data_IF_928998644299
#
_entry.id   IF_928998644299
#
_cell.length_a   1.000
_cell.length_b   1.000
_cell.length_c   1.000
_cell.angle_alpha   90.00
_cell.angle_beta   90.00
_cell.angle_gamma   90.00
#
_symmetry.space_group_name_H-M   'P 1'
#
loop_
_entity.id
_entity.type
_entity.pdbx_description
1 polymer ?
#
# COMPACT_ATOMS: atom_id res chain seq x y z
N UNK A 1 19.44 15.38 27.60
CA UNK A 1 19.19 14.00 26.80
C UNK A 1 18.04 13.42 27.19
N UNK A 2 17.12 13.00 26.75
CA UNK A 2 16.11 12.63 27.47
C UNK A 2 15.93 11.24 26.86
N UNK A 3 15.35 9.95 27.99
CA UNK A 3 15.19 8.66 27.16
C UNK A 3 14.93 8.63 26.02
N UNK A 4 16.05 7.85 25.08
CA UNK A 4 15.41 7.56 23.87
C UNK A 4 14.23 6.37 24.50
N UNK A 5 12.59 6.71 23.66
CA UNK A 5 12.04 4.89 24.02
C UNK A 5 12.38 4.27 22.81
N UNK A 6 13.13 3.04 23.08
CA UNK A 6 13.98 2.46 21.94
C UNK A 6 12.56 1.46 21.37
N UNK A 7 12.38 1.21 20.18
CA UNK A 7 11.35 0.39 20.09
C UNK A 7 9.98 0.89 19.06
N UNK A 8 9.73 1.79 18.85
CA UNK A 8 8.89 2.70 18.20
C UNK A 8 8.70 2.79 17.12
N UNK A 9 9.56 2.42 16.22
CA UNK A 9 10.09 1.91 14.91
C UNK A 9 9.82 0.11 14.66
N UNK A 10 10.17 -0.47 15.54
CA UNK A 10 9.78 -1.76 15.87
C UNK A 10 8.32 -2.21 16.12
N UNK A 11 7.34 -1.50 16.79
CA UNK A 11 6.24 -1.30 16.78
C UNK A 11 5.10 -0.98 15.74
N UNK A 12 5.80 -0.16 14.89
CA UNK A 12 5.55 0.42 13.74
C UNK A 12 5.63 -0.75 12.79
N UNK A 13 6.99 -1.08 12.55
CA UNK A 13 7.19 -2.64 11.92
C UNK A 13 6.58 -3.33 11.96
N UNK A 14 6.02 -3.77 13.46
CA UNK A 14 5.68 -5.00 14.07
C UNK A 14 4.46 -5.10 13.69
N UNK A 15 3.32 -3.53 13.66
CA UNK A 15 1.74 -3.77 13.25
C UNK A 15 2.02 -4.10 11.93
N UNK A 16 2.96 -3.33 10.86
CA UNK A 16 3.03 -3.52 9.94
C UNK A 16 3.10 -4.98 9.24
N UNK A 17 3.98 -5.50 10.04
CA UNK A 17 3.83 -7.13 10.11
C UNK A 17 2.72 -7.74 10.20
N UNK A 18 1.78 -7.41 11.62
CA UNK A 18 0.05 -7.77 11.29
C UNK A 18 -0.39 -7.63 9.93
N UNK A 19 -0.56 -6.52 9.06
CA UNK A 19 -1.07 -6.48 8.07
C UNK A 19 -0.01 -6.90 7.16
N UNK A 20 0.82 -7.92 6.92
CA UNK A 20 1.59 -8.66 6.04
C UNK A 20 0.95 -9.90 6.14
N UNK A 21 -0.01 -10.24 7.36
CA UNK A 21 -0.56 -11.67 7.71
C UNK A 21 -1.87 -11.79 7.34
N UNK A 22 -2.79 -10.58 6.54
CA UNK A 22 -3.93 -10.66 6.35
C UNK A 22 -4.78 -11.29 5.76
N UNK A 23 -4.00 -12.60 4.85
CA UNK A 23 -4.86 -13.66 4.70
C UNK A 23 -4.12 -15.00 4.17
N UNK A 24 -4.54 -16.52 4.56
CA UNK A 24 -3.98 -17.29 4.01
C UNK A 24 -3.75 -17.52 2.84
N UNK A 25 -2.42 -17.72 2.10
CA UNK A 25 -2.49 -17.58 0.50
C UNK A 25 -3.40 -18.60 -0.03
N UNK A 26 -4.03 -18.86 -1.25
CA UNK A 26 -4.66 -20.01 -1.79
C UNK A 26 -3.75 -20.23 -2.93
N UNK A 27 -3.53 -21.60 -3.13
CA UNK A 27 -2.35 -22.09 -3.89
C UNK A 27 -3.50 -21.21 -5.65
N UNK A 28 -2.40 -20.80 -6.15
CA UNK A 28 -2.14 -20.07 -8.01
C UNK A 28 -1.90 -18.43 -6.95
N UNK A 29 -2.22 -18.13 -6.04
CA UNK A 29 -2.05 -16.74 -5.30
C UNK A 29 -0.47 -16.16 -5.95
N UNK A 30 -0.29 -15.21 -6.73
CA UNK A 30 1.01 -14.82 -6.73
C UNK A 30 1.29 -13.90 -5.83
N UNK A 31 3.01 -13.81 -5.53
CA UNK A 31 3.23 -13.30 -4.02
C UNK A 31 4.71 -12.74 -4.49
N UNK A 32 5.45 -11.02 -4.05
CA UNK A 32 6.43 -11.21 -3.91
C UNK A 32 7.46 -11.42 -2.86
N UNK A 33 8.44 -12.42 -2.78
CA UNK A 33 9.62 -12.98 -2.16
C UNK A 33 11.21 -11.95 -2.80
N UNK A 34 11.65 -12.54 -1.68
CA UNK A 34 13.71 -12.28 -1.79
C UNK A 34 14.27 -13.76 -1.98
N UNK A 35 14.93 -13.65 -3.52
CA UNK A 35 15.92 -14.35 -3.72
C UNK A 35 17.12 -13.84 -3.67
N UNK A 36 18.00 -13.92 -2.77
CA UNK A 36 19.42 -13.19 -2.84
C UNK A 36 19.07 -12.12 -2.99
N UNK A 37 18.36 -11.35 -2.01
CA UNK A 37 18.05 -9.94 -1.40
C UNK A 37 17.23 -9.23 -2.56
N UNK A 38 17.14 -9.82 -3.83
CA UNK A 38 16.59 -9.22 -5.21
C UNK A 38 15.17 -9.66 -5.10
N UNK A 39 14.09 -8.93 -5.05
CA UNK A 39 12.41 -8.78 -5.14
C UNK A 39 11.97 -9.79 -6.11
N UNK A 40 11.45 -10.71 -6.15
CA UNK A 40 11.13 -11.63 -7.35
C UNK A 40 9.56 -12.17 -7.07
N UNK A 41 8.98 -12.45 -8.11
CA UNK A 41 8.02 -12.92 -8.00
C UNK A 41 7.52 -14.42 -7.88
N UNK A 42 6.54 -14.25 -7.32
CA UNK A 42 6.41 -16.10 -7.28
C UNK A 42 4.68 -16.76 -6.98
N UNK A 43 4.50 -18.20 -7.71
CA UNK A 43 2.83 -18.13 -7.13
C UNK A 43 3.26 -19.23 -6.33
N UNK A 44 1.94 -19.16 -5.20
CA UNK A 44 1.71 -20.39 -4.18
C UNK A 44 1.18 -22.10 -4.74
N UNK A 45 2.06 -22.86 -4.52
CA UNK A 45 2.13 -24.00 -5.62
C UNK A 45 1.26 -25.33 -4.41
N UNK A 46 1.51 -24.86 -3.53
CA UNK A 46 1.11 -25.72 -2.33
C UNK A 46 0.85 -24.44 -1.18
N UNK A 47 -0.23 -24.63 -0.44
CA UNK A 47 -0.41 -24.34 1.48
C UNK A 47 0.26 -25.87 1.88
N UNK A 48 1.51 -25.27 2.64
CA UNK A 48 1.30 -26.32 4.05
C UNK A 48 1.09 -26.32 5.16
N UNK A 49 0.83 -25.39 5.42
CA UNK A 49 0.11 -24.62 6.86
C UNK A 49 -0.81 -23.34 6.90
N UNK A 50 -1.25 -22.93 7.33
CA UNK A 50 -1.24 -21.68 7.43
C UNK A 50 -0.48 -20.47 7.44
N UNK A 51 0.37 -20.86 7.80
CA UNK A 51 1.64 -19.94 7.83
C UNK A 51 3.24 -20.24 7.13
N UNK A 52 2.92 -21.08 6.55
CA UNK A 52 3.98 -21.51 5.59
C UNK A 52 3.90 -22.34 4.35
N UNK A 53 4.17 -22.02 3.22
CA UNK A 53 3.66 -21.97 1.76
C UNK A 53 5.07 -22.97 0.71
N UNK A 54 4.29 -23.23 -0.15
CA UNK A 54 5.72 -23.51 -1.27
C UNK A 54 4.96 -22.67 -2.42
N UNK A 55 6.19 -21.73 -2.85
CA UNK A 55 6.31 -20.88 -4.15
C UNK A 55 7.25 -21.61 -4.93
N UNK A 56 6.43 -21.27 -6.17
CA UNK A 56 7.51 -21.33 -7.49
C UNK A 56 7.84 -19.67 -7.69
N UNK A 57 9.03 -19.58 -7.73
CA UNK A 57 9.51 -17.95 -8.42
C UNK A 57 9.15 -18.15 -9.97
N UNK A 58 8.64 -16.84 -9.92
CA UNK A 58 8.79 -16.43 -11.66
C UNK A 58 9.70 -15.79 -11.99
N UNK A 59 10.61 -16.34 -12.84
CA UNK A 59 11.72 -15.21 -13.35
C UNK A 59 11.69 -14.13 -14.66
N UNK A 60 10.33 -14.25 -15.08
CA UNK A 60 10.06 -14.22 -16.37
C UNK A 60 8.50 -13.34 -15.95
N UNK A 61 8.18 -12.16 -17.11
CA UNK A 61 6.67 -11.34 -17.50
C UNK A 61 5.39 -12.75 -17.78
N UNK A 62 5.94 -13.83 -18.08
CA UNK A 62 5.16 -15.37 -18.28
C UNK A 62 4.99 -16.42 -17.23
N UNK A 63 4.71 -16.53 -16.59
CA UNK A 63 4.69 -17.58 -15.64
C UNK A 63 4.77 -18.95 -15.81
N UNK A 64 4.28 -19.40 -17.23
CA UNK A 64 4.42 -20.99 -17.81
C UNK A 64 6.09 -21.19 -18.19
N UNK A 65 6.53 -20.08 -18.19
CA UNK A 65 8.26 -20.44 -18.80
C UNK A 65 8.93 -20.89 -18.31
N UNK A 66 8.88 -21.03 -16.52
CA UNK A 66 9.95 -21.20 -16.13
C UNK A 66 9.49 -21.95 -14.45
N UNK A 67 8.78 -23.49 -15.07
CA UNK A 67 8.90 -24.52 -14.09
C UNK A 67 9.93 -25.41 -13.96
N UNK A 68 11.05 -24.80 -14.22
CA UNK A 68 12.61 -25.73 -14.28
C UNK A 68 13.42 -25.97 -12.37
N UNK A 69 12.39 -24.51 -11.31
CA UNK A 69 13.36 -24.65 -10.79
C UNK A 69 12.48 -25.21 -9.05
N UNK A 70 12.90 -25.82 -8.22
CA UNK A 70 12.22 -26.53 -6.76
C UNK A 70 11.41 -25.67 -6.39
N UNK A 71 10.37 -25.92 -5.69
CA UNK A 71 9.33 -25.17 -4.94
C UNK A 71 10.21 -24.84 -3.89
N UNK A 72 10.04 -23.35 -3.47
CA UNK A 72 10.76 -23.46 -2.00
C UNK A 72 9.91 -23.28 -1.30
N UNK A 73 9.84 -23.94 -0.09
CA UNK A 73 9.25 -23.65 1.32
C UNK A 73 9.74 -22.20 2.11
N UNK A 74 8.51 -21.48 2.14
CA UNK A 74 9.32 -20.43 3.12
C UNK A 74 7.49 -20.23 4.03
N UNK A 75 8.24 -19.37 5.32
CA UNK A 75 7.39 -19.13 6.22
C UNK A 75 6.46 -17.64 5.70
N UNK A 76 5.17 -17.24 6.26
CA UNK A 76 4.42 -16.41 5.95
C UNK A 76 5.29 -14.89 5.95
N UNK A 77 5.65 -14.81 6.82
CA UNK A 77 6.86 -13.48 7.49
C UNK A 77 7.58 -13.32 5.96
N UNK A 78 8.08 -14.69 5.49
CA UNK A 78 9.20 -14.49 4.65
C UNK A 78 8.98 -13.94 3.46
N UNK A 79 7.61 -13.90 3.17
CA UNK A 79 6.28 -13.17 2.02
C UNK A 79 6.21 -12.16 1.78
N UNK A 80 6.98 -11.37 0.77
CA UNK A 80 7.44 -9.65 1.11
C UNK A 80 5.70 -9.02 0.90
N UNK A 81 4.78 -9.66 0.20
CA UNK A 81 3.68 -8.61 -0.07
C UNK A 81 2.99 -9.99 -0.88
N UNK A 82 1.31 -10.58 -0.98
CA UNK A 82 0.92 -10.51 -1.45
C UNK A 82 0.69 -9.85 -2.58
N UNK A 83 0.21 -10.48 -4.01
CA UNK A 83 0.79 -9.60 -5.46
C UNK A 83 -0.80 -8.84 -4.68
N UNK A 84 -0.09 -7.73 -5.65
CA UNK A 84 -1.19 -6.33 -5.21
C UNK A 84 -2.30 -7.08 -5.26
N UNK A 85 -3.57 -7.22 -4.63
CA UNK A 85 -4.93 -7.39 -4.73
C UNK A 85 -5.33 -6.32 -6.19
N UNK A 86 -5.70 -7.29 -7.08
CA UNK A 86 -6.34 -6.10 -8.63
C UNK A 86 -7.79 -6.23 -7.92
N UNK A 87 -8.09 -4.37 -8.68
CA UNK A 87 -9.58 -3.91 -8.17
C UNK A 87 -10.10 -4.80 -9.11
N UNK A 88 -11.54 -5.47 -8.46
CA UNK A 88 -12.64 -5.62 -9.34
C UNK A 88 -13.70 -5.18 -9.57
N UNK A 89 -14.41 -4.99 -10.31
CA UNK A 89 -15.57 -4.08 -10.46
C UNK A 89 -17.07 -4.47 -9.28
N UNK A 90 -17.38 -3.83 -8.66
CA UNK A 90 -18.14 -4.23 -7.52
C UNK A 90 -19.53 -5.08 -8.31
N UNK A 91 -20.06 -5.91 -7.21
CA UNK A 91 -21.93 -6.07 -7.76
C UNK A 91 -23.11 -5.03 -8.45
N UNK A 92 -22.55 -3.92 -7.54
CA UNK A 92 -22.92 -2.77 -8.30
C UNK A 92 -22.55 -2.32 -9.71
N UNK A 93 -21.85 -2.26 -10.04
CA UNK A 93 -21.29 -1.85 -11.14
C UNK A 93 -21.40 -2.64 -12.26
N UNK A 94 -21.35 -4.09 -12.38
CA UNK A 94 -21.76 -5.19 -12.54
C UNK A 94 -23.06 -5.24 -12.71
N UNK A 95 -23.75 -4.89 -12.41
CA UNK A 95 -25.72 -5.01 -12.25
C UNK A 95 -25.46 -3.58 -13.06
N UNK A 96 -25.35 -2.56 -13.29
CA UNK A 96 -25.39 -1.36 -13.94
C UNK A 96 -24.93 -1.80 -15.50
N UNK A 97 -24.03 -2.17 -15.49
CA UNK A 97 -23.85 -2.86 -17.14
C UNK A 97 -24.31 -3.88 -17.71
N UNK A 98 -24.77 -4.89 -16.69
CA UNK A 98 -25.96 -5.89 -17.10
C UNK A 98 -27.27 -4.98 -17.36
N UNK A 99 -27.89 -4.29 -16.82
CA UNK A 99 -28.55 -3.41 -16.90
C UNK A 99 -29.19 -2.82 -18.76
N UNK A 100 -27.46 -2.45 -19.16
CA UNK A 100 -27.46 -1.63 -20.27
C UNK A 100 -27.25 -3.15 -21.59
N UNK A 101 -27.52 -4.46 -21.06
CA UNK A 101 -27.69 -5.32 -22.05
C UNK A 101 -26.42 -6.17 -22.07
N UNK A 102 -25.06 -5.18 -21.51
CA UNK A 102 -23.55 -6.49 -21.58
C UNK A 102 -23.72 -7.78 -20.89
N UNK A 103 -23.34 -8.76 -21.52
CA UNK A 103 -22.93 -10.02 -20.75
C UNK A 103 -21.53 -10.18 -20.32
N UNK A 104 -20.69 -9.77 -20.47
CA UNK A 104 -19.25 -10.13 -19.94
C UNK A 104 -19.21 -8.69 -19.21
N UNK A 105 -18.22 -8.76 -18.31
CA UNK A 105 -17.38 -7.53 -17.85
C UNK A 105 -16.43 -7.08 -19.00
N UNK A 106 -16.09 -5.38 -18.91
CA UNK A 106 -15.21 -5.03 -19.95
C UNK A 106 -13.87 -5.13 -19.46
N UNK A 107 -13.07 -5.07 -20.83
CA UNK A 107 -11.86 -5.50 -20.54
C UNK A 107 -11.45 -4.45 -19.73
N UNK A 108 -10.26 -5.33 -18.96
CA UNK A 108 -9.55 -4.33 -17.50
C UNK A 108 -8.59 -2.98 -18.10
N UNK A 109 -8.36 -2.97 -19.41
CA UNK A 109 -7.60 -2.57 -20.34
C UNK A 109 -8.78 -0.64 -20.76
N UNK A 110 -10.10 -1.16 -20.86
CA UNK A 110 -10.84 0.05 -21.53
C UNK A 110 -11.18 0.76 -20.45
N UNK A 111 -11.69 2.04 -21.16
CA UNK A 111 -12.25 3.00 -20.66
C UNK A 111 -13.52 3.02 -20.16
N UNK A 112 -14.41 1.63 -20.57
CA UNK A 112 -15.89 1.52 -19.85
C UNK A 112 -15.30 0.86 -18.60
N UNK A 113 -13.99 0.08 -18.49
CA UNK A 113 -13.56 -0.88 -17.50
C UNK A 113 -13.57 0.63 -16.33
N UNK A 114 -13.25 1.60 -16.38
CA UNK A 114 -11.92 2.63 -16.01
C UNK A 114 -13.73 3.91 -15.44
N UNK A 115 -14.20 3.71 -16.06
CA UNK A 115 -15.29 4.78 -15.97
C UNK A 115 -16.27 3.75 -14.78
N UNK A 116 -16.52 2.48 -14.91
CA UNK A 116 -17.04 1.84 -13.92
C UNK A 116 -16.44 1.63 -12.43
N UNK A 117 -15.06 1.50 -12.72
CA UNK A 117 -14.23 1.46 -11.49
C UNK A 117 -13.85 3.09 -10.83
N UNK A 118 -14.36 4.11 -11.48
CA UNK A 118 -14.82 5.51 -10.77
C UNK A 118 -15.26 5.88 -10.04
N UNK A 119 -17.11 5.21 -10.18
CA UNK A 119 -18.33 5.44 -10.17
C UNK A 119 -18.20 4.05 -8.90
N UNK A 120 -17.41 2.93 -8.61
CA UNK A 120 -17.25 2.83 -7.50
C UNK A 120 -15.98 3.56 -6.39
N UNK A 121 -15.17 4.29 -6.80
CA UNK A 121 -14.27 5.14 -6.21
C UNK A 121 -15.56 6.01 -5.34
N UNK A 122 -15.99 6.59 -5.97
CA UNK A 122 -17.14 7.75 -5.80
C UNK A 122 -17.92 7.19 -4.91
N UNK A 123 -18.66 6.22 -5.34
CA UNK A 123 -19.69 5.41 -3.81
C UNK A 123 -18.63 4.55 -2.42
N UNK A 124 -17.85 4.65 -2.47
CA UNK A 124 -16.37 4.55 -1.40
C UNK A 124 -16.37 5.60 -0.49
N UNK A 125 -16.20 7.09 -1.20
CA UNK A 125 -15.68 8.31 -0.56
C UNK A 125 -16.55 8.51 0.76
N UNK A 126 -17.68 8.20 0.87
CA UNK A 126 -18.73 8.57 2.22
C UNK A 126 -17.77 7.47 3.68
N UNK A 127 -17.75 6.11 2.92
CA UNK A 127 -16.87 5.01 3.54
C UNK A 127 -15.73 5.25 4.33
N UNK A 128 -15.13 5.78 3.22
CA UNK A 128 -13.62 6.77 3.80
C UNK A 128 -13.90 7.95 4.59
N UNK A 129 -14.53 8.68 4.33
CA UNK A 129 -14.60 9.77 5.72
C UNK A 129 -15.50 9.34 6.48
N UNK A 130 -16.29 8.23 6.68
CA UNK A 130 -16.31 7.62 8.06
C UNK A 130 -15.14 6.90 8.72
N UNK A 131 -14.46 6.37 8.21
CA UNK A 131 -13.52 5.72 8.39
C UNK A 131 -12.62 6.30 9.03
N UNK A 132 -12.29 7.78 8.30
CA UNK A 132 -11.26 9.17 8.91
C UNK A 132 -12.07 9.15 10.67
N UNK A 133 -12.86 10.17 10.28
CA UNK A 133 -13.61 10.26 11.68
C UNK A 133 -13.88 9.15 12.64
N UNK A 134 -13.89 7.97 12.54
CA UNK A 134 -13.85 7.02 14.07
C UNK A 134 -12.21 6.97 14.33
N UNK A 135 -11.63 6.98 13.00
CA UNK A 135 -9.74 6.65 13.44
C UNK A 135 -9.61 8.39 14.27
N UNK A 136 -10.13 9.31 13.86
CA UNK A 136 -9.61 10.85 14.48
C UNK A 136 -9.90 10.82 16.23
N UNK A 137 -11.43 10.39 16.23
CA UNK A 137 -11.93 9.92 17.09
C UNK A 137 -11.26 9.34 18.66
N UNK A 138 -10.38 7.88 17.63
CA UNK A 138 -9.81 7.17 18.81
C UNK A 138 -8.74 7.94 18.97
N UNK A 139 -7.54 8.11 18.01
CA UNK A 139 -6.36 8.58 18.33
C UNK A 139 -6.60 10.01 18.79
N UNK A 140 -7.01 11.12 18.32
CA UNK A 140 -7.03 12.33 19.46
C UNK A 140 -7.23 12.47 20.71
N UNK A 141 -7.17 11.36 21.70
CA UNK A 141 -7.39 11.44 22.94
C UNK A 141 -6.15 11.08 23.47
N UNK A 142 -5.71 11.63 24.88
CA UNK A 142 -4.38 11.26 25.23
C UNK A 142 -3.06 12.33 24.95
N UNK A 143 -3.26 13.23 24.11
CA UNK A 143 -2.48 14.34 23.76
C UNK A 143 -1.68 13.79 22.67
N UNK A 144 -1.84 13.37 21.78
CA UNK A 144 -1.44 12.75 20.66
C UNK A 144 -2.34 13.68 19.26
N UNK A 145 -1.74 14.26 18.28
CA UNK A 145 -2.47 14.77 17.23
C UNK A 145 -2.39 14.26 15.81
N UNK A 146 -3.28 13.64 15.69
CA UNK A 146 -3.58 13.85 13.75
C UNK A 146 -4.60 14.69 13.16
N UNK A 147 -4.38 14.80 11.69
CA UNK A 147 -5.66 15.14 11.21
C UNK A 147 -5.24 14.12 9.67
N UNK A 148 -6.58 13.99 9.90
CA UNK A 148 -7.55 13.65 8.04
C UNK A 148 -8.17 14.10 7.15
N UNK A 149 -7.43 13.99 6.11
CA UNK A 149 -8.19 14.28 4.98
C UNK A 149 -8.27 13.64 3.87
N UNK A 150 -9.48 13.37 3.27
CA UNK A 150 -10.18 12.58 2.26
C UNK A 150 -9.77 13.65 1.14
N UNK A 151 -9.58 13.06 -0.04
CA UNK A 151 -8.90 13.55 -0.94
C UNK A 151 -10.01 13.50 -1.97
N UNK A 152 -10.30 14.22 -2.82
CA UNK A 152 -11.14 13.84 -4.61
C UNK A 152 -10.20 12.81 -4.84
N UNK A 153 -11.42 12.37 -5.81
CA UNK A 153 -10.70 11.25 -6.91
C UNK A 153 -9.91 11.79 -7.69
N UNK A 154 -9.22 10.82 -7.81
CA UNK A 154 -7.68 11.03 -8.61
C UNK A 154 -8.57 11.77 -9.39
N UNK A 155 -8.11 12.56 -10.80
CA UNK A 155 -8.07 13.01 -11.98
C UNK A 155 -7.59 12.13 -13.20
N UNK A 156 -8.42 11.94 -14.04
CA UNK A 156 -9.18 11.10 -14.98
C UNK A 156 -7.67 11.35 -15.27
N UNK A 157 -6.88 12.07 -16.13
CA UNK A 157 -5.91 12.09 -16.78
C UNK A 157 -4.91 11.44 -15.95
N UNK A 158 -4.48 11.84 -14.79
CA UNK A 158 -3.21 10.96 -13.72
C UNK A 158 -3.58 9.50 -13.29
N UNK A 159 -4.44 9.04 -13.39
CA UNK A 159 -4.96 7.93 -13.46
C UNK A 159 -4.58 7.03 -14.52
N UNK A 160 -4.74 7.48 -15.96
CA UNK A 160 -4.58 7.08 -17.40
C UNK A 160 -3.00 6.74 -17.35
N UNK A 161 -2.76 7.97 -17.27
CA UNK A 161 -1.23 8.25 -17.39
C UNK A 161 -0.39 7.21 -16.16
N UNK A 162 -0.75 7.14 -15.51
CA UNK A 162 -0.71 6.15 -13.80
C UNK A 162 -0.43 4.71 -14.59
N UNK A 163 -1.77 4.57 -15.36
CA UNK A 163 -2.03 2.75 -15.30
C UNK A 163 -1.21 2.73 -17.04
N UNK A 164 -1.17 3.71 -17.98
CA UNK A 164 -0.56 3.60 -18.82
C UNK A 164 1.52 3.45 -18.56
N UNK A 165 1.81 3.94 -17.76
CA UNK A 165 3.12 4.27 -17.28
C UNK A 165 3.39 3.22 -16.64
N UNK A 166 2.92 2.67 -15.75
CA UNK A 166 3.40 2.04 -14.63
C UNK A 166 3.00 0.46 -14.67
N UNK A 167 1.53 0.17 -15.33
CA UNK A 167 0.45 -0.77 -15.41
C UNK A 167 0.23 -1.54 -16.56
N UNK A 168 0.92 -0.82 -17.68
CA UNK A 168 0.97 -1.26 -19.22
C UNK A 168 -0.41 -0.79 -19.67
N UNK A 169 -1.15 -0.19 -19.38
CA UNK A 169 -2.85 0.58 -19.42
C UNK A 169 -3.82 -0.86 -18.65
N UNK A 170 -3.52 -1.46 -17.58
CA UNK A 170 -4.54 -2.38 -16.72
C UNK A 170 -4.77 -1.64 -15.31
N UNK A 171 -6.06 -1.21 -16.03
CA UNK A 171 -7.17 0.00 -14.95
C UNK A 171 -6.99 -0.90 -13.38
N UNK A 172 -7.09 -2.44 -12.98
CA UNK A 172 -7.16 -3.21 -11.83
C UNK A 172 -6.26 -2.62 -11.10
N UNK A 173 -5.10 -2.13 -11.45
CA UNK A 173 -3.49 -2.18 -10.67
C UNK A 173 -4.02 -0.63 -10.25
N UNK A 174 -4.94 0.15 -10.31
CA UNK A 174 -5.30 1.44 -10.09
C UNK A 174 -5.94 1.68 -8.11
N UNK A 175 -5.48 1.49 -7.42
CA UNK A 175 -6.05 1.32 -5.84
C UNK A 175 -6.00 2.44 -5.24
N UNK A 176 -5.32 3.82 -6.02
CA UNK A 176 -5.34 5.16 -5.38
C UNK A 176 -6.55 6.10 -6.50
N UNK A 177 -7.22 5.36 -6.44
CA UNK A 177 -8.49 6.53 -7.17
C UNK A 177 -9.45 7.55 -6.11
N UNK A 178 -10.01 6.41 -5.17
CA UNK A 178 -10.44 6.73 -3.60
C UNK A 178 -8.97 7.44 -2.47
N UNK A 179 -9.19 8.45 -2.10
CA UNK A 179 -7.70 8.17 -1.25
C UNK A 179 -7.74 8.79 -0.27
N UNK A 180 -7.39 8.50 0.67
CA UNK A 180 -7.36 9.64 2.47
C UNK A 180 -5.44 9.46 3.33
N UNK A 181 -5.44 10.77 3.35
CA UNK A 181 -3.90 10.66 4.70
C UNK A 181 -4.49 11.00 6.09
N UNK A 182 -3.71 10.85 6.76
CA UNK A 182 -3.59 11.16 7.93
C UNK A 182 -2.19 11.81 8.52
N UNK A 183 -2.46 13.30 8.65
CA UNK A 183 -0.83 14.04 9.03
C UNK A 183 -0.89 14.02 10.75
N UNK A 184 0.08 13.23 11.48
CA UNK A 184 0.70 12.61 12.44
C UNK A 184 1.45 13.51 13.15
N UNK A 185 1.46 14.27 14.21
CA UNK A 185 2.38 15.13 14.63
C UNK A 185 3.92 14.14 15.02
N UNK A 186 3.73 12.96 15.23
CA UNK A 186 4.71 12.01 15.97
C UNK A 186 4.55 10.36 16.06
N UNK A 187 5.66 10.08 15.92
CA UNK A 187 5.73 8.40 15.25
C UNK A 187 4.49 7.58 16.25
N UNK A 188 4.35 7.75 17.57
CA UNK A 188 3.48 7.43 18.29
C UNK A 188 1.73 7.56 17.45
N UNK A 189 1.96 8.83 16.84
CA UNK A 189 0.32 9.36 16.50
C UNK A 189 0.49 8.27 15.17
N UNK A 190 1.45 8.06 14.51
CA UNK A 190 1.41 6.81 13.11
C UNK A 190 0.90 5.58 13.83
N UNK A 191 1.70 4.83 14.52
CA UNK A 191 1.38 3.64 15.69
C UNK A 191 -0.35 3.39 15.75
N UNK A 192 -0.68 4.56 16.75
CA UNK A 192 -2.14 4.87 17.18
C UNK A 192 -3.01 4.64 15.89
N UNK A 193 -2.87 5.57 14.91
CA UNK A 193 -3.20 5.54 12.85
C UNK A 193 -4.04 4.09 13.24
N UNK A 194 -2.43 3.36 12.83
CA UNK A 194 -2.64 2.24 11.79
C UNK A 194 -3.17 1.08 13.09
N UNK A 195 -3.06 1.03 14.27
CA UNK A 195 -4.01 0.21 15.05
C UNK A 195 -5.83 0.45 15.24
N UNK A 196 -5.70 2.03 15.00
CA UNK A 196 -7.25 2.14 14.58
C UNK A 196 -7.82 1.83 13.29
N UNK A 197 -7.49 1.69 12.66
CA UNK A 197 -7.58 1.25 11.39
C UNK A 197 -7.95 -0.44 11.04
N UNK A 198 -7.24 -0.81 11.83
CA UNK A 198 -7.43 -2.56 11.77
C UNK A 198 -8.19 -2.77 13.04
N UNK A 199 -8.70 -1.96 13.79
CA UNK A 199 -9.97 -2.06 14.42
C UNK A 199 -11.04 -2.29 14.09
N UNK A 200 -10.95 -1.25 12.53
CA UNK A 200 -12.28 -1.53 11.41
C UNK A 200 -12.45 -2.34 10.84
N UNK A 201 -11.53 -3.64 11.13
CA UNK A 201 -11.65 -5.19 10.34
C UNK A 201 -13.16 -5.71 9.69
N UNK A 202 -14.12 -4.90 10.38
CA UNK A 202 -15.47 -5.38 10.51
C UNK A 202 -15.85 -4.51 9.05
N UNK A 203 -15.35 -3.13 8.54
CA UNK A 203 -16.14 -3.15 7.76
C UNK A 203 -14.73 -3.25 6.46
N UNK A 204 -13.63 -3.05 6.75
CA UNK A 204 -12.57 -2.41 6.17
C UNK A 204 -11.53 -4.08 6.00
N UNK A 205 -10.86 -3.89 5.01
CA UNK A 205 -9.68 -4.91 4.96
C UNK A 205 -8.09 -4.55 4.40
N UNK A 206 -7.38 -4.40 5.65
CA UNK A 206 -6.24 -3.93 5.04
C UNK A 206 -5.50 -4.87 3.99
N UNK A 207 -5.18 -4.83 2.84
CA UNK A 207 -4.87 -5.61 1.50
C UNK A 207 -3.58 -5.58 1.63
N UNK A 208 -2.97 -4.57 1.67
CA UNK A 208 -1.15 -4.16 1.68
C UNK A 208 -0.64 -3.42 2.60
N UNK A 209 0.84 -3.26 2.96
CA UNK A 209 1.36 -2.09 3.41
C UNK A 209 2.56 -1.71 3.00
N UNK A 210 3.05 -0.52 2.81
CA UNK A 210 4.19 -0.53 2.15
C UNK A 210 4.70 0.26 2.94
N UNK A 211 5.48 0.42 3.82
CA UNK A 211 6.65 1.44 4.63
C UNK A 211 7.60 2.33 3.77
N UNK A 212 7.24 3.21 3.72
CA UNK A 212 8.30 4.36 3.76
C UNK A 212 8.52 5.34 4.75
N UNK A 213 8.40 5.19 6.02
CA UNK A 213 8.36 5.95 6.56
C UNK A 213 10.13 5.41 7.03
N UNK A 214 10.60 4.38 7.31
CA UNK A 214 11.75 3.81 7.32
C UNK A 214 12.03 3.37 6.17
N UNK A 215 13.28 4.01 5.96
CA UNK A 215 14.59 3.98 5.06
C UNK A 215 14.62 2.58 5.11
N UNK A 216 14.06 1.13 5.03
CA UNK A 216 14.95 0.43 5.33
C UNK A 216 15.59 -0.05 3.78
N UNK A 217 16.94 -0.04 3.66
CA UNK A 217 17.77 0.20 2.68
C UNK A 217 17.20 -0.18 1.07
N UNK A 218 16.16 -1.20 1.26
CA UNK A 218 15.35 -1.58 0.55
C UNK A 218 14.24 -1.07 0.01
N UNK A 219 13.42 -0.23 1.12
CA UNK A 219 12.25 0.60 0.74
C UNK A 219 12.80 1.60 -0.65
N UNK A 220 12.13 1.74 -1.48
CA UNK A 220 12.14 2.27 -2.90
C UNK A 220 12.53 3.17 -2.55
N UNK A 221 13.31 4.27 -3.60
CA UNK A 221 14.49 5.51 -3.51
C UNK A 221 13.65 6.94 -2.72
N UNK A 222 12.22 6.72 -2.93
CA UNK A 222 11.22 7.80 -2.16
C UNK A 222 11.23 7.24 -0.80
N UNK A 223 12.63 7.59 0.56
CA UNK A 223 11.82 7.63 1.66
C UNK A 223 10.72 8.76 1.71
N UNK A 224 9.72 8.40 1.62
CA UNK A 224 8.33 9.60 1.61
C UNK A 224 7.93 9.91 2.61
N UNK A 225 8.16 9.49 3.60
CA UNK A 225 7.90 9.92 4.85
C UNK A 225 6.75 9.80 5.36
N UNK A 226 5.77 8.41 4.87
CA UNK A 226 4.75 8.17 5.19
C UNK A 226 4.54 6.24 4.62
N UNK A 227 3.28 6.07 5.94
CA UNK A 227 3.07 4.43 5.76
C UNK A 227 2.36 4.36 4.34
N UNK A 228 2.34 3.59 3.36
CA UNK A 228 0.50 3.91 2.80
C UNK A 228 0.16 2.15 2.74
N UNK A 229 -1.19 2.32 3.44
CA UNK A 229 -2.26 1.11 2.94
C UNK A 229 -3.08 1.06 1.54
N UNK A 230 -3.02 0.00 1.07
CA UNK A 230 -4.35 -0.65 0.21
C UNK A 230 -5.22 -1.07 1.23
N UNK A 231 -6.16 -0.40 1.33
CA UNK A 231 -7.44 -1.04 2.09
C UNK A 231 -8.69 -1.65 1.18
N UNK A 232 -9.63 -2.70 1.15
CA UNK A 232 -10.60 -2.73 0.73
C UNK A 232 -11.88 -2.17 1.41
N UNK A 233 -12.62 -1.62 1.05
CA UNK A 233 -14.22 -1.18 1.65
C UNK A 233 -15.08 -2.50 1.24
N UNK A 234 -15.45 -3.18 2.78
CA UNK A 234 -16.23 -4.37 2.08
C UNK A 234 -18.24 -4.18 2.02
N UNK A 235 -18.61 -2.54 2.83
CA UNK A 235 -19.86 -2.79 1.68
C UNK A 235 -19.76 -1.78 0.56
N UNK A 236 -18.21 -1.47 -0.48
CA UNK A 236 -18.38 -1.35 -1.90
C UNK A 236 -17.82 -2.08 -3.00
N UNK A 237 -16.78 -3.35 -2.02
CA UNK A 237 -15.48 -3.86 -2.62
C UNK A 237 -15.01 -2.98 -3.70
N UNK A 238 -14.59 -1.52 -3.15
CA UNK A 238 -13.48 -1.08 -3.61
C UNK A 238 -11.95 -0.44 -2.72
N UNK A 239 -11.22 -1.09 -3.75
CA UNK A 239 -9.87 -0.33 -2.74
C UNK A 239 -9.39 0.55 -3.11
N UNK A 240 -9.14 1.54 -1.68
CA UNK A 240 -8.82 2.79 -1.51
C UNK A 240 -7.12 2.75 -1.06
N UNK A 241 -6.41 3.69 -1.22
CA UNK A 241 -5.01 4.14 -0.58
C UNK A 241 -5.12 5.02 0.92
N UNK A 242 -4.52 5.12 1.90
CA UNK A 242 -4.25 5.29 3.00
C UNK A 242 -3.09 5.87 3.27
N UNK A 243 -3.01 7.36 3.13
CA UNK A 243 -1.47 7.29 3.82
C UNK A 243 -1.54 7.51 5.00
N UNK A 244 -0.32 7.12 6.03
CA UNK A 244 -0.21 7.94 7.02
C UNK A 244 1.36 8.57 6.91
N UNK A 245 0.98 9.54 7.70
CA UNK A 245 2.66 10.39 7.47
C UNK A 245 3.06 11.22 8.62
N UNK A 246 4.11 11.63 8.98
CA UNK A 246 4.53 12.50 9.93
C UNK A 246 5.02 13.76 9.14
N UNK A 247 4.05 14.71 10.17
CA UNK A 247 3.92 15.99 9.03
C UNK A 247 5.07 16.88 9.23
N UNK A 248 5.79 16.74 10.15
CA UNK A 248 7.59 17.30 9.88
C UNK A 248 8.64 16.56 9.00
N UNK A 249 8.45 14.98 8.39
CA UNK A 249 8.86 14.67 7.43
C UNK A 249 8.52 14.97 5.75
N UNK A 250 6.70 15.45 5.70
CA UNK A 250 6.34 15.70 5.24
C UNK A 250 6.65 17.03 4.63
N UNK A 251 7.24 18.27 4.82
CA UNK A 251 7.84 19.49 5.04
C UNK A 251 9.26 19.63 4.40
N UNK A 252 10.19 18.69 4.66
CA UNK A 252 11.17 18.37 3.87
C UNK A 252 11.04 17.45 2.55
N UNK A 253 9.78 17.89 2.01
CA UNK A 253 9.38 17.44 0.49
C UNK A 253 9.11 19.13 -0.40
N UNK A 254 10.49 19.30 -0.88
CA UNK A 254 9.90 20.45 -2.23
C UNK A 254 9.71 19.96 -3.60
N UNK A 255 9.05 20.91 -4.03
CA UNK A 255 8.72 20.25 -5.59
C UNK A 255 10.01 19.97 -6.60
N UNK A 256 11.14 20.74 -5.94
CA UNK A 256 12.57 20.29 -6.53
C UNK A 256 13.13 19.23 -6.50
N UNK A 257 12.99 18.74 -5.28
CA UNK A 257 13.12 17.60 -4.78
C UNK A 257 12.57 16.08 -4.94
N UNK A 258 11.43 16.63 -4.90
CA UNK A 258 10.64 15.51 -5.63
C UNK A 258 10.39 15.05 -7.51
N UNK A 259 11.19 16.92 -8.08
CA UNK A 259 11.38 16.26 -9.40
C UNK A 259 12.91 15.90 -9.54
N UNK A 260 13.82 16.16 -9.08
CA UNK A 260 15.08 15.54 -8.69
C UNK A 260 15.16 14.36 -8.67
N UNK A 261 14.24 13.60 -7.66
CA UNK A 261 14.04 12.37 -7.22
C UNK A 261 13.28 11.61 -8.58
N UNK A 262 12.36 11.90 -9.18
CA UNK A 262 11.91 11.39 -10.39
C UNK A 262 12.75 11.42 -11.40
N UNK A 263 13.54 12.35 -11.89
CA UNK A 263 14.51 12.14 -13.07
C UNK A 263 15.60 11.09 -11.98
N UNK A 264 16.58 11.29 -10.80
CA UNK A 264 17.28 9.84 -10.66
C UNK A 264 16.51 8.37 -10.77
N UNK A 265 15.06 8.38 -10.39
CA UNK A 265 14.47 7.46 -10.19
C UNK A 265 14.46 6.70 -12.19
N UNK A 266 14.23 7.54 -13.17
CA UNK A 266 14.14 7.48 -14.98
C UNK A 266 15.89 7.58 -14.99
N UNK A 267 16.83 7.87 -14.64
CA UNK A 267 18.00 7.58 -14.85
C UNK A 267 18.93 6.54 -14.13
N UNK A 268 17.89 5.88 -13.54
CA UNK A 268 18.53 4.63 -12.20
C UNK A 268 19.42 5.22 -11.50
N UNK A 269 19.65 6.52 -11.05
CA UNK A 269 20.35 7.26 -10.26
C UNK A 269 20.41 6.87 -8.97
N UNK A 270 18.98 6.49 -8.56
CA UNK A 270 18.87 5.76 -7.22
C UNK A 270 18.72 4.72 -7.25
N UNK A 271 20.08 4.04 -7.15
CA UNK A 271 20.58 2.37 -6.56
C UNK A 271 20.96 2.21 -5.38
N UNK A 272 20.51 1.43 -4.37
CA UNK A 272 20.94 1.10 -2.93
C UNK A 272 22.60 1.56 -2.69
N UNK A 273 23.48 1.73 -3.71
CA UNK A 273 24.84 1.72 -3.44
C UNK A 273 24.91 3.15 -3.59
N UNK A 274 24.03 4.92 -3.56
CA UNK A 274 24.44 5.50 -4.02
C UNK A 274 23.41 6.62 -2.75
N UNK A 275 22.27 5.77 -1.86
CA UNK A 275 21.74 6.31 -1.00
C UNK A 275 21.80 6.10 0.59
N UNK A 276 22.85 6.74 1.14
CA UNK A 276 23.17 5.67 2.55
C UNK A 276 22.34 6.75 3.41
N UNK A 277 21.63 5.94 4.25
CA UNK A 277 20.79 7.52 5.32
C UNK A 277 21.40 6.64 6.66
N UNK A 278 22.70 7.00 7.46
CA UNK A 278 22.63 7.26 8.45
C UNK A 278 21.97 7.60 9.93
N UNK A 279 21.66 7.14 10.69
CA UNK A 279 20.98 7.10 12.29
C UNK A 279 19.49 6.09 12.20
N UNK A 280 19.29 6.17 13.08
CA UNK A 280 17.58 5.58 13.90
C UNK A 280 16.39 6.90 13.46
N UNK A 281 15.63 6.74 12.84
CA UNK A 281 14.52 7.46 12.72
C UNK A 281 13.54 7.69 14.12
N UNK A 282 13.65 8.60 14.84
CA UNK A 282 13.22 8.40 16.47
C UNK A 282 12.09 9.61 16.72
N UNK A 283 11.72 9.89 17.94
CA UNK A 283 10.60 10.80 18.70
C UNK A 283 11.68 11.94 18.11
N UNK A 284 13.21 11.85 19.17
CA UNK A 284 13.85 13.21 19.26
C UNK A 284 14.03 13.72 17.50
N UNK A 285 14.45 13.06 17.01
CA UNK A 285 14.84 13.17 14.92
C UNK A 285 13.42 13.89 14.73
N UNK A 286 12.14 13.50 15.00
CA UNK A 286 11.13 14.25 14.67
C UNK A 286 10.66 15.28 14.77
N UNK A 287 10.86 15.05 16.07
CA UNK A 287 11.10 17.06 17.07
C UNK A 287 11.51 17.93 16.69
N UNK A 288 13.47 17.62 16.08
CA UNK A 288 13.81 18.35 16.24
C UNK A 288 13.85 18.83 14.82
N UNK A 289 13.51 18.18 13.63
CA UNK A 289 12.81 17.95 12.15
C UNK A 289 11.63 19.02 12.32
N UNK A 290 10.97 19.07 13.39
CA UNK A 290 9.67 20.14 13.58
C UNK A 290 9.55 21.05 14.07
N UNK A 291 10.86 21.69 15.08
CA UNK A 291 11.07 22.89 15.51
C UNK A 291 11.72 23.65 14.13
#
# INVERSE_FOLDING_TARGET
LGEEEPGLLEEIAAVAETFRAVRPLGVGTEVQIRVSGAPVRAKVVRVVSPVSYDLLPSLGPDPEEDLTSPPMNLARSEIDANTKQLQALSPHALGCLRARGARTPPDPGSGEFLLLLYADAERTLPFVADLRDRVLEAVNTGGVRCRGTVAPLKAVPCAVRKALGRFRGDFRNLTDLARMRFECDSLRAVAAVLRAIEWQAADFAVLTISDRLTGAPHALPSGAGFVALNVLCKGTGHTFEVQVAVSALLRLRSPERDAAARAAGLLRLAEADTTDHEGALTEGVVARVAA
#
